data_IF_337735409640
#
_entry.id   IF_337735409640
#
_cell.length_a   1.000
_cell.length_b   1.000
_cell.length_c   1.000
_cell.angle_alpha   90.00
_cell.angle_beta   90.00
_cell.angle_gamma   90.00
#
_symmetry.space_group_name_H-M   'P 1'
#
loop_
_entity.id
_entity.type
_entity.pdbx_description
1 polymer ?
#
# COMPACT_ATOMS: atom_id res chain seq x y z
N UNK A 1 13.31 23.82 -12.31
CA UNK A 1 13.44 22.58 -13.23
C UNK A 1 11.93 22.02 -13.60
N UNK A 2 11.71 21.85 -14.97
CA UNK A 2 10.76 21.00 -15.15
C UNK A 2 10.53 19.56 -15.10
N UNK A 3 9.48 18.73 -14.98
CA UNK A 3 9.08 17.52 -14.79
C UNK A 3 8.98 17.01 -16.22
N UNK A 4 9.78 17.63 -17.11
CA UNK A 4 9.83 17.17 -18.77
C UNK A 4 10.62 16.63 -19.15
N UNK A 5 11.40 15.90 -18.41
CA UNK A 5 12.75 15.36 -18.95
C UNK A 5 12.98 14.38 -19.97
N UNK A 6 11.69 14.13 -20.58
CA UNK A 6 11.61 12.84 -21.36
C UNK A 6 10.97 13.52 -22.75
N UNK A 7 11.29 13.00 -23.92
CA UNK A 7 10.25 13.19 -25.17
C UNK A 7 8.48 12.99 -24.75
N UNK A 8 8.54 11.56 -23.99
CA UNK A 8 7.60 11.05 -24.05
C UNK A 8 6.79 12.16 -22.45
N UNK A 9 6.99 12.57 -21.48
CA UNK A 9 6.86 13.47 -20.92
C UNK A 9 6.18 15.03 -21.38
N UNK A 10 6.78 15.24 -22.16
CA UNK A 10 6.56 16.28 -23.27
C UNK A 10 5.17 16.15 -24.19
N UNK A 11 5.03 15.02 -24.76
CA UNK A 11 4.12 14.21 -25.70
C UNK A 11 2.62 14.86 -24.30
N UNK A 12 2.91 13.48 -23.46
CA UNK A 12 2.13 13.38 -22.36
C UNK A 12 1.27 14.98 -21.33
N UNK A 13 2.33 16.07 -21.38
CA UNK A 13 1.76 17.27 -21.29
C UNK A 13 0.86 17.86 -21.73
N UNK A 14 1.94 17.83 -23.25
CA UNK A 14 0.79 18.40 -24.52
C UNK A 14 -0.26 17.69 -24.39
N UNK A 15 -0.43 16.37 -24.60
CA UNK A 15 -2.12 15.90 -24.41
C UNK A 15 -2.81 16.11 -23.49
N UNK A 16 -2.49 16.63 -22.02
CA UNK A 16 -3.32 17.01 -20.67
C UNK A 16 -3.94 18.11 -21.13
N UNK A 17 -3.26 19.21 -21.58
CA UNK A 17 -3.42 20.33 -21.76
C UNK A 17 -4.20 20.82 -23.11
N UNK A 18 -4.29 20.15 -24.09
CA UNK A 18 -4.68 20.34 -25.65
C UNK A 18 -6.73 20.84 -25.07
N UNK A 19 -6.75 21.68 -26.27
CA UNK A 19 -8.25 22.16 -26.02
C UNK A 19 -9.41 20.45 -26.35
N UNK A 20 -10.36 20.25 -24.77
CA UNK A 20 -11.36 19.06 -25.22
C UNK A 20 -9.96 18.22 -24.28
N UNK A 21 -9.22 17.95 -24.13
CA UNK A 21 -8.37 17.49 -23.15
C UNK A 21 -9.69 16.56 -21.83
N UNK A 22 -9.20 15.36 -21.57
CA UNK A 22 -10.44 14.64 -20.97
C UNK A 22 -9.49 14.42 -19.50
N UNK A 23 -10.12 13.99 -18.10
CA UNK A 23 -9.59 13.36 -17.06
C UNK A 23 -8.28 12.42 -17.29
N UNK A 24 -8.69 11.64 -17.96
CA UNK A 24 -7.64 10.49 -18.47
C UNK A 24 -6.47 11.25 -19.07
N UNK A 25 -6.40 12.03 -20.15
CA UNK A 25 -5.04 12.59 -20.69
C UNK A 25 -3.98 13.09 -19.19
N UNK A 26 -5.10 13.41 -17.92
CA UNK A 26 -4.35 13.97 -17.30
C UNK A 26 -3.65 12.80 -15.79
N UNK A 27 -4.53 11.76 -16.05
CA UNK A 27 -4.15 10.13 -14.89
C UNK A 27 -3.18 10.06 -15.69
N UNK A 28 -2.73 9.91 -17.07
CA UNK A 28 -2.25 9.14 -17.46
C UNK A 28 -0.70 9.91 -17.48
N UNK A 29 -1.16 11.21 -18.13
CA UNK A 29 0.53 12.04 -16.97
C UNK A 29 1.02 11.46 -16.45
N UNK A 30 0.21 11.82 -14.78
CA UNK A 30 0.80 11.61 -13.56
C UNK A 30 1.00 10.16 -13.40
N UNK A 31 0.12 9.06 -13.49
CA UNK A 31 0.94 7.61 -13.51
C UNK A 31 1.99 7.75 -14.17
N UNK A 32 2.02 7.98 -15.46
CA UNK A 32 3.25 7.74 -16.24
C UNK A 32 4.97 8.68 -15.46
N UNK A 33 4.64 9.70 -14.69
CA UNK A 33 5.41 10.45 -14.48
C UNK A 33 5.44 9.85 -12.91
N UNK A 34 4.91 9.77 -12.52
CA UNK A 34 5.23 8.83 -11.01
C UNK A 34 5.62 7.62 -11.09
N UNK A 35 5.43 6.36 -12.07
CA UNK A 35 5.48 4.99 -12.45
C UNK A 35 7.26 4.59 -12.87
N UNK A 36 7.42 5.44 -13.92
CA UNK A 36 8.94 5.93 -14.74
C UNK A 36 9.78 6.98 -14.38
N UNK A 37 9.76 8.16 -13.33
CA UNK A 37 10.26 9.00 -13.10
C UNK A 37 11.08 8.80 -11.60
N UNK A 38 9.54 8.60 -10.83
CA UNK A 38 10.08 8.36 -9.39
C UNK A 38 10.23 7.19 -8.58
N UNK A 39 9.22 6.60 -9.11
CA UNK A 39 8.76 5.05 -7.73
C UNK A 39 9.13 4.06 -8.91
N UNK A 40 10.53 4.17 -9.88
CA UNK A 40 10.46 3.29 -11.57
C UNK A 40 11.05 1.48 -11.23
N UNK A 41 11.45 1.87 -9.40
CA UNK A 41 12.09 0.09 -9.02
C UNK A 41 10.78 -1.00 -9.58
N UNK A 42 10.98 -1.84 -9.12
CA UNK A 42 9.99 -3.20 -9.54
C UNK A 42 9.45 -3.38 -8.18
N UNK A 43 9.71 -3.03 -6.70
CA UNK A 43 8.99 -3.20 -5.68
C UNK A 43 7.49 -1.78 -5.52
N UNK A 44 7.57 -0.98 -6.34
CA UNK A 44 6.79 0.41 -6.59
C UNK A 44 5.59 -0.06 -7.55
N UNK A 45 3.97 -0.04 -7.09
CA UNK A 45 2.76 -0.12 -8.02
C UNK A 45 1.94 1.14 -7.60
N UNK A 46 2.12 1.13 -8.82
CA UNK A 46 1.05 1.98 -9.70
C UNK A 46 -0.35 1.39 -9.94
N UNK A 47 -1.09 1.39 -8.50
CA UNK A 47 -2.48 0.58 -8.27
C UNK A 47 -3.61 1.38 -8.92
N UNK A 48 -4.32 1.32 -9.70
CA UNK A 48 -5.56 1.84 -10.54
C UNK A 48 -6.83 1.48 -9.54
N UNK A 49 -7.45 1.90 -9.64
CA UNK A 49 -8.98 1.44 -9.14
C UNK A 49 -8.66 0.12 -7.87
N UNK A 50 -9.11 0.08 -6.70
CA UNK A 50 -9.71 -0.47 -5.43
C UNK A 50 -10.62 -1.23 -5.98
N UNK A 51 -10.87 -2.67 -5.94
CA UNK A 51 -11.92 -3.36 -6.08
C UNK A 51 -13.00 -2.99 -4.86
N UNK A 52 -13.99 -3.37 -5.34
CA UNK A 52 -15.07 -2.98 -4.21
C UNK A 52 -15.12 -3.91 -3.09
N UNK A 53 -14.68 -3.24 -2.13
CA UNK A 53 -15.19 -4.18 -0.79
C UNK A 53 -16.56 -4.62 -0.43
N UNK A 54 -16.61 -5.71 -0.40
CA UNK A 54 -17.95 -6.61 0.26
C UNK A 54 -19.16 -5.57 1.08
N UNK A 55 -18.32 -4.96 1.92
CA UNK A 55 -18.74 -4.30 3.31
C UNK A 55 -19.78 -3.24 2.41
N UNK A 56 -21.22 -3.11 2.73
CA UNK A 56 -22.12 -2.26 2.45
C UNK A 56 -21.00 -0.14 2.47
N UNK A 57 -20.51 -0.15 3.92
CA UNK A 57 -19.72 1.26 3.90
C UNK A 57 -18.87 1.56 3.58
N UNK A 58 -18.07 0.77 2.90
CA UNK A 58 -16.91 1.17 2.06
C UNK A 58 -16.81 0.93 0.81
N UNK A 59 -17.81 0.94 0.09
CA UNK A 59 -18.14 0.97 -1.03
C UNK A 59 -17.63 1.35 -2.72
N UNK A 60 -17.97 2.80 -2.05
CA UNK A 60 -17.69 3.99 -2.25
C UNK A 60 -16.50 5.18 -2.57
N UNK A 61 -14.96 4.60 -2.08
CA UNK A 61 -14.28 5.63 -1.93
C UNK A 61 -12.96 4.92 -2.53
N UNK A 62 -13.33 5.46 -4.02
CA UNK A 62 -11.86 5.19 -4.58
C UNK A 62 -11.26 6.58 -5.12
N UNK A 63 -10.32 6.22 -5.05
CA UNK A 63 -9.06 7.40 -5.67
C UNK A 63 -8.87 6.68 -7.11
N UNK A 64 -8.51 7.48 -7.90
CA UNK A 64 -8.02 7.21 -9.26
C UNK A 64 -6.97 6.32 -9.56
N UNK A 65 -5.72 6.24 -8.44
CA UNK A 65 -5.11 5.09 -8.13
C UNK A 65 -4.24 5.31 -6.77
N UNK A 66 -3.79 4.43 -6.40
CA UNK A 66 -2.57 4.50 -5.21
C UNK A 66 -1.14 3.84 -5.67
N UNK A 67 -0.31 4.70 -5.03
CA UNK A 67 1.39 4.29 -5.04
C UNK A 67 1.26 3.44 -3.95
N UNK A 68 1.89 1.95 -4.52
CA UNK A 68 1.97 1.25 -3.10
C UNK A 68 3.60 1.05 -3.21
N UNK A 69 3.91 0.22 -2.35
CA UNK A 69 5.11 -0.41 -2.09
C UNK A 69 4.77 -2.23 -2.06
N UNK A 70 5.14 -2.83 -2.29
CA UNK A 70 5.22 -4.41 -2.63
C UNK A 70 6.10 -4.98 -1.11
N UNK A 71 5.75 -5.35 0.17
CA UNK A 71 6.29 -6.14 1.12
C UNK A 71 6.20 -7.59 0.90
N UNK A 72 7.25 -7.91 0.05
CA UNK A 72 7.23 -9.70 -0.47
C UNK A 72 7.47 -10.66 0.71
N UNK A 73 7.78 -10.01 1.97
CA UNK A 73 7.88 -10.74 3.19
C UNK A 73 6.46 -11.03 3.74
N UNK A 74 5.51 -10.11 3.59
CA UNK A 74 4.53 -10.09 4.40
C UNK A 74 2.98 -10.31 3.61
N UNK A 75 3.39 -11.01 2.19
CA UNK A 75 2.86 -11.01 0.97
C UNK A 75 1.55 -9.74 1.19
N UNK A 76 1.84 -8.25 1.36
CA UNK A 76 1.06 -7.37 0.98
C UNK A 76 1.32 -6.07 0.54
N UNK A 77 0.66 -5.64 -0.02
CA UNK A 77 0.75 -4.07 -0.58
C UNK A 77 0.67 -3.11 0.99
N UNK A 78 1.85 -2.44 0.92
CA UNK A 78 1.79 -0.88 1.76
C UNK A 78 1.22 0.15 1.13
N UNK A 79 0.30 1.27 1.23
CA UNK A 79 -0.35 2.21 0.37
C UNK A 79 1.05 3.02 1.31
N UNK A 80 1.36 3.89 0.33
CA UNK A 80 2.79 5.23 0.41
C UNK A 80 1.28 6.39 -0.10
N UNK A 81 0.87 6.45 -1.29
CA UNK A 81 -0.03 7.78 -1.63
C UNK A 81 -1.36 7.64 -1.93
N UNK A 82 -2.20 7.99 -1.28
CA UNK A 82 -3.23 8.22 -2.56
C UNK A 82 -3.07 9.26 -3.62
N UNK A 83 -3.97 9.11 -4.58
CA UNK A 83 -3.65 10.23 -5.91
C UNK A 83 -5.22 10.08 -6.71
N UNK A 84 -5.77 11.31 -6.46
CA UNK A 84 -6.81 12.10 -7.27
C UNK A 84 -6.95 13.26 -7.69
N UNK A 85 -7.54 13.26 -8.75
CA UNK A 85 -7.08 14.28 -9.97
C UNK A 85 -8.65 14.52 -10.84
N UNK A 86 -8.39 15.62 -11.40
CA UNK A 86 -9.29 15.65 -12.65
C UNK A 86 -8.40 16.20 -14.21
N UNK A 87 -9.15 16.56 -15.24
CA UNK A 87 -8.78 17.49 -16.52
C UNK A 87 -8.20 19.06 -15.71
N UNK A 88 -7.58 19.35 -17.04
CA UNK A 88 -6.38 20.75 -17.12
C UNK A 88 -7.89 21.86 -17.19
N UNK A 89 -9.24 21.50 -17.43
CA UNK A 89 -9.97 22.56 -17.33
C UNK A 89 -11.28 22.65 -16.30
N UNK A 90 -10.94 22.09 -15.08
CA UNK A 90 -11.25 22.28 -13.75
C UNK A 90 -12.10 23.17 -13.54
N UNK A 91 -13.55 23.52 -13.04
CA UNK A 91 -13.57 24.14 -12.15
C UNK A 91 -13.42 24.16 -10.71
N UNK A 92 -13.51 25.77 -10.09
CA UNK A 92 -12.23 25.51 -8.78
C UNK A 92 -13.13 24.62 -7.68
N UNK A 93 -14.30 24.94 -7.81
CA UNK A 93 -15.55 23.52 -6.55
C UNK A 93 -14.87 21.69 -7.17
N UNK A 94 -14.82 21.90 -8.27
CA UNK A 94 -14.52 20.18 -8.39
C UNK A 94 -12.67 19.91 -7.85
N UNK A 95 -12.25 20.62 -8.06
CA UNK A 95 -10.65 20.96 -7.12
C UNK A 95 -10.99 20.86 -5.73
N UNK A 96 -11.68 21.42 -5.17
CA UNK A 96 -12.24 21.28 -3.77
C UNK A 96 -12.64 19.75 -3.59
N UNK A 97 -13.39 19.22 -4.85
CA UNK A 97 -14.01 17.84 -4.85
C UNK A 97 -12.55 16.71 -4.53
N UNK A 98 -11.61 16.91 -5.52
CA UNK A 98 -10.64 16.13 -5.07
C UNK A 98 -10.03 15.99 -3.96
N UNK A 99 -9.62 16.96 -3.56
CA UNK A 99 -8.92 17.59 -1.76
C UNK A 99 -9.31 16.71 -1.14
N UNK A 100 -11.19 17.01 -0.59
CA UNK A 100 -11.63 16.36 -0.37
C UNK A 100 -11.82 14.66 -0.20
N UNK A 101 -11.59 14.41 -1.92
CA UNK A 101 -11.87 12.72 -1.61
C UNK A 101 -10.22 12.15 -1.58
N UNK A 102 -9.48 12.75 -1.55
CA UNK A 102 -7.72 12.32 -1.06
C UNK A 102 -7.98 12.55 0.49
N UNK A 103 -8.53 13.46 0.87
CA UNK A 103 -8.67 13.36 2.41
C UNK A 103 -9.61 12.21 2.99
N UNK A 104 -10.08 12.19 2.97
CA UNK A 104 -11.32 10.61 3.12
C UNK A 104 -10.36 9.83 2.76
N UNK A 105 -9.54 9.44 1.75
CA UNK A 105 -8.97 8.47 1.36
C UNK A 105 -7.81 8.14 2.80
N UNK A 106 -6.99 9.85 3.17
CA UNK A 106 -5.95 9.41 4.07
C UNK A 106 -6.91 9.16 5.43
N UNK A 107 -7.81 9.73 5.77
CA UNK A 107 -8.41 9.27 7.09
C UNK A 107 -9.11 7.94 7.03
N UNK A 108 -9.44 7.42 6.16
CA UNK A 108 -10.20 6.21 6.58
C UNK A 108 -8.45 5.16 5.74
N UNK A 109 -7.39 5.64 5.63
CA UNK A 109 -6.18 4.85 5.41
C UNK A 109 -5.68 4.48 6.89
N UNK A 110 -5.90 5.46 7.77
CA UNK A 110 -5.16 5.57 9.11
C UNK A 110 -4.61 4.15 9.48
N UNK A 111 -3.30 3.73 9.66
CA UNK A 111 -3.02 2.34 9.73
C UNK A 111 -1.21 3.45 10.53
N UNK A 112 -0.26 2.61 11.32
CA UNK A 112 0.65 3.24 11.66
C UNK A 112 2.04 3.56 10.70
N UNK A 113 1.38 4.37 9.56
CA UNK A 113 2.90 4.79 8.57
C UNK A 113 2.62 5.86 8.65
N UNK A 114 3.48 6.75 8.11
CA UNK A 114 3.10 7.96 7.12
C UNK A 114 2.69 7.87 5.72
N UNK A 115 1.09 8.50 5.62
CA UNK A 115 1.03 7.92 4.28
C UNK A 115 1.14 9.44 3.55
N UNK A 116 0.84 9.81 2.30
CA UNK A 116 0.66 10.68 1.50
C UNK A 116 -0.42 11.00 0.73
N UNK A 117 -0.87 12.08 0.11
CA UNK A 117 -1.91 12.36 -0.75
C UNK A 117 -1.27 13.29 -2.01
N UNK A 118 -1.93 12.81 -2.91
CA UNK A 118 -2.01 13.90 -3.90
C UNK A 118 -2.95 14.18 -4.73
N UNK A 119 -3.35 15.41 -4.95
CA UNK A 119 -4.45 15.98 -6.01
C UNK A 119 -3.54 16.43 -6.91
N UNK A 120 -4.30 16.70 -8.09
CA UNK A 120 -3.78 16.94 -9.90
C UNK A 120 -5.16 17.64 -10.23
N UNK A 121 -4.78 18.68 -11.22
CA UNK A 121 -6.16 18.98 -12.30
C UNK A 121 -4.76 19.44 -13.57
N UNK A 122 -5.34 18.58 -14.65
CA UNK A 122 -4.34 18.54 -15.60
C UNK A 122 -2.57 17.94 -15.21
N UNK A 123 -2.14 18.80 -15.52
CA UNK A 123 -0.51 19.08 -15.27
C UNK A 123 -0.47 19.28 -13.95
N UNK A 124 -0.90 19.95 -13.21
CA UNK A 124 -0.74 20.62 -11.97
C UNK A 124 -0.42 20.22 -11.09
N UNK A 125 -0.18 19.50 -9.87
CA UNK A 125 -0.39 19.05 -8.80
C UNK A 125 -0.05 19.90 -7.31
N UNK A 126 -0.38 19.16 -6.21
CA UNK A 126 0.01 19.08 -4.96
C UNK A 126 0.10 18.33 -3.91
N UNK A 127 0.66 18.25 -3.20
CA UNK A 127 1.23 16.91 -1.99
C UNK A 127 0.96 17.38 -0.35
N UNK A 128 0.38 16.39 -0.01
CA UNK A 128 0.28 16.13 1.27
C UNK A 128 0.56 14.95 2.16
N UNK A 129 1.37 15.62 3.41
CA UNK A 129 1.11 14.27 4.62
C UNK A 129 -0.20 14.05 4.96
N UNK A 130 -0.59 12.92 4.86
CA UNK A 130 -1.59 12.52 5.64
C UNK A 130 -2.18 12.42 7.23
N UNK A 131 -1.11 12.46 8.37
CA UNK A 131 -1.65 12.66 9.48
C UNK A 131 -0.97 13.72 10.23
N UNK A 132 -0.93 15.02 9.40
CA UNK A 132 -0.92 16.42 9.79
C UNK A 132 -2.20 16.83 9.85
N UNK A 133 -2.18 17.54 11.21
CA UNK A 133 -3.88 17.83 11.76
C UNK A 133 -4.32 19.38 10.59
N UNK A 134 -5.28 19.17 9.59
CA UNK A 134 -5.80 20.23 9.06
C UNK A 134 -5.11 20.62 7.77
N UNK A 135 -4.64 19.70 6.90
CA UNK A 135 -3.76 20.20 5.83
C UNK A 135 -2.70 21.28 5.87
N UNK A 136 -2.18 21.54 6.98
CA UNK A 136 -1.69 22.52 7.59
C UNK A 136 -0.56 23.32 6.72
N UNK A 137 -0.26 22.35 5.84
CA UNK A 137 1.18 22.65 4.83
C UNK A 137 0.54 21.99 3.19
N UNK A 138 -0.51 22.92 2.70
CA UNK A 138 -1.02 22.82 1.56
C UNK A 138 0.53 23.76 0.88
N UNK A 139 0.59 22.80 -0.34
CA UNK A 139 1.97 23.35 -1.17
C UNK A 139 0.61 24.19 -2.33
N UNK A 140 0.43 25.43 -2.85
CA UNK A 140 0.25 25.57 -3.84
C UNK A 140 0.17 24.16 -5.15
N UNK A 141 -0.49 24.39 -5.67
CA UNK A 141 -0.55 23.40 -7.35
C UNK A 141 0.68 24.01 -8.06
N UNK A 142 1.52 23.01 -8.58
CA UNK A 142 2.64 23.64 -8.83
C UNK A 142 2.52 23.03 -10.55
N UNK A 143 2.57 23.54 -11.82
CA UNK A 143 2.66 23.30 -12.77
C UNK A 143 3.71 21.91 -12.97
N UNK A 144 3.81 20.90 -13.68
CA UNK A 144 4.94 20.00 -14.23
C UNK A 144 5.81 20.93 -15.40
N UNK A 145 5.65 22.01 -15.52
CA UNK A 145 6.71 22.79 -17.10
C UNK A 145 6.85 23.72 -16.01
N UNK A 146 6.77 24.20 -14.82
CA UNK A 146 6.18 25.11 -14.22
C UNK A 146 8.17 25.70 -13.53
N UNK A 147 8.96 26.47 -13.31
CA UNK A 147 10.20 26.47 -12.81
C UNK A 147 9.99 26.03 -11.66
N UNK A 148 9.16 25.90 -10.39
CA UNK A 148 8.97 25.28 -9.40
C UNK A 148 9.13 24.00 -9.76
N UNK A 149 8.74 23.75 -10.58
CA UNK A 149 8.19 21.97 -10.79
C UNK A 149 9.38 21.34 -9.96
N UNK A 150 10.67 21.78 -10.00
CA UNK A 150 11.76 20.56 -8.81
C UNK A 150 11.17 20.70 -7.61
N UNK A 151 10.06 21.24 -6.61
CA UNK A 151 9.88 21.20 -5.54
C UNK A 151 8.63 19.93 -5.63
N UNK A 152 7.89 19.80 -6.50
CA UNK A 152 7.50 18.50 -6.60
C UNK A 152 8.17 17.00 -6.73
N UNK A 153 9.24 17.26 -7.77
CA UNK A 153 10.45 16.18 -7.55
C UNK A 153 10.60 15.90 -6.28
N UNK A 154 11.04 16.90 -4.95
CA UNK A 154 11.44 16.63 -3.87
C UNK A 154 10.77 16.23 -3.05
N UNK A 155 9.65 16.79 -3.16
CA UNK A 155 7.98 16.22 -2.47
C UNK A 155 8.26 14.45 -2.55
N UNK A 156 8.43 14.11 -3.73
CA UNK A 156 7.87 12.43 -4.62
C UNK A 156 9.13 11.64 -3.97
N UNK A 157 10.40 12.04 -3.96
CA UNK A 157 11.60 11.69 -3.56
C UNK A 157 11.31 11.44 -2.09
N UNK A 158 11.13 12.85 -1.52
CA UNK A 158 11.49 12.53 -0.20
C UNK A 158 9.87 11.59 0.16
N UNK A 159 9.14 11.73 -0.11
CA UNK A 159 7.77 10.46 -0.18
C UNK A 159 8.63 8.87 -0.61
N UNK A 160 9.39 9.16 -1.61
CA UNK A 160 9.46 7.20 -1.54
C UNK A 160 10.46 7.20 -0.37
N UNK A 161 12.00 7.83 -0.29
CA UNK A 161 12.75 7.81 0.08
C UNK A 161 12.30 7.44 2.07
N UNK A 162 11.56 8.28 2.44
CA UNK A 162 10.75 7.97 3.62
C UNK A 162 9.98 6.67 3.88
N UNK A 163 9.54 6.01 2.59
CA UNK A 163 9.09 4.77 3.21
C UNK A 163 10.16 3.45 2.80
N UNK A 164 11.02 3.36 2.48
CA UNK A 164 12.22 2.45 2.07
C UNK A 164 12.60 2.80 3.12
N UNK A 165 13.25 3.58 3.83
CA UNK A 165 13.73 3.85 5.03
C UNK A 165 13.17 3.06 6.42
N UNK A 166 11.64 2.91 6.23
CA UNK A 166 10.37 2.79 6.97
C UNK A 166 10.08 0.85 6.79
N UNK A 167 10.79 0.96 5.33
CA UNK A 167 10.75 -0.79 5.21
C UNK A 167 12.18 -2.06 5.38
N UNK A 168 12.97 -0.94 5.54
CA UNK A 168 14.14 -1.00 5.94
C UNK A 168 14.32 -1.64 7.46
N UNK A 169 14.23 -0.68 7.98
CA UNK A 169 13.90 -0.29 9.02
C UNK A 169 13.04 -1.86 10.17
N UNK A 170 11.80 -2.29 9.26
CA UNK A 170 11.44 -3.12 9.71
C UNK A 170 11.76 -4.76 9.16
N UNK A 171 12.45 -4.42 8.67
CA UNK A 171 13.69 -5.68 8.31
C UNK A 171 14.67 -6.18 9.13
N UNK A 172 15.68 -5.27 9.87
CA UNK A 172 16.41 -4.98 10.29
C UNK A 172 16.56 -5.53 11.71
N UNK A 173 14.98 -5.46 12.07
CA UNK A 173 14.40 -5.15 13.83
C UNK A 173 15.04 -7.04 13.56
N UNK A 174 15.58 -7.48 14.77
CA UNK A 174 16.09 -8.64 15.20
C UNK A 174 14.61 -9.71 16.21
N UNK A 175 13.75 -10.19 15.13
CA UNK A 175 12.70 -11.31 15.43
C UNK A 175 13.52 -12.42 16.17
N UNK A 176 13.51 -11.90 17.38
CA UNK A 176 13.64 -12.66 18.55
C UNK A 176 14.77 -12.34 19.77
N UNK A 177 14.15 -11.09 20.81
CA UNK A 177 14.08 -11.66 21.66
C UNK A 177 13.24 -12.66 22.71
N UNK A 178 12.60 -13.80 22.40
CA UNK A 178 11.59 -14.17 23.31
C UNK A 178 11.99 -13.33 24.59
N UNK A 179 11.39 -12.67 25.07
CA UNK A 179 11.71 -12.15 26.98
C UNK A 179 10.86 -13.73 27.94
N UNK A 180 12.15 -14.32 27.77
CA UNK A 180 12.35 -15.30 28.71
C UNK A 180 11.82 -14.97 30.37
N UNK A 181 10.05 -15.24 30.61
CA UNK A 181 9.92 -15.15 31.96
C UNK A 181 11.13 -14.93 33.20
N UNK A 182 11.35 -13.65 33.63
CA UNK A 182 11.67 -13.43 34.70
C UNK A 182 10.85 -13.96 36.11
N UNK A 183 10.80 -15.04 36.32
CA UNK A 183 10.20 -15.40 37.72
C UNK A 183 11.08 -14.62 38.91
N UNK A 184 10.05 -13.95 39.49
CA UNK A 184 10.55 -13.12 40.96
C UNK A 184 11.83 -13.92 41.42
N UNK A 185 13.06 -13.34 42.12
CA UNK A 185 13.86 -13.16 43.47
C UNK A 185 14.61 -12.75 44.16
N UNK A 186 15.10 -11.77 44.78
CA UNK A 186 16.18 -11.71 45.50
C UNK A 186 17.57 -10.75 45.37
N UNK A 187 16.98 -9.57 45.73
CA UNK A 187 18.36 -8.56 45.98
C UNK A 187 19.21 -9.46 47.23
N UNK A 188 20.42 -9.88 46.38
CA UNK A 188 21.48 -9.63 47.67
C UNK A 188 22.90 -9.85 46.54
N UNK A 189 23.89 -9.20 46.47
CA UNK A 189 24.87 -8.44 47.76
C UNK A 189 26.26 -9.21 47.77
N UNK A 190 26.88 -8.16 46.94
CA UNK A 190 28.36 -8.16 46.82
C UNK A 190 29.13 -10.06 47.07
N UNK A 191 30.01 -10.12 45.94
CA UNK A 191 31.02 -10.95 46.31
C UNK A 191 32.15 -11.19 45.19
N UNK A 192 33.44 -10.68 45.62
CA UNK A 192 34.52 -10.55 44.58
C UNK A 192 35.30 -11.84 44.75
N UNK A 193 36.28 -12.24 43.56
CA UNK A 193 36.91 -13.41 43.77
C UNK A 193 37.24 -14.21 42.79
N UNK A 194 38.07 -14.26 41.59
CA UNK A 194 39.06 -14.57 40.82
C UNK A 194 39.20 -16.06 40.57
N UNK A 195 40.35 -16.54 39.59
CA UNK A 195 41.16 -17.80 39.72
C UNK A 195 40.26 -18.77 38.72
N UNK A 196 40.79 -18.72 37.58
CA UNK A 196 41.30 -19.91 36.94
C UNK A 196 40.50 -21.24 36.46
N UNK A 197 41.00 -22.00 35.10
CA UNK A 197 40.11 -22.76 34.81
C UNK A 197 40.69 -24.46 34.65
N UNK A 198 39.60 -25.15 34.45
CA UNK A 198 39.56 -26.63 34.35
C UNK A 198 38.10 -27.24 34.59
N UNK A 199 37.70 -28.29 34.06
CA UNK A 199 37.57 -29.04 33.26
C UNK A 199 36.64 -30.24 32.51
N UNK A 200 37.34 -31.06 31.90
CA UNK A 200 36.00 -31.80 31.43
C UNK A 200 35.32 -33.30 32.41
N UNK A 201 34.20 -32.98 31.74
CA UNK A 201 33.07 -33.84 32.54
C UNK A 201 32.02 -34.69 31.26
N UNK A 202 32.38 -35.62 30.60
CA UNK A 202 31.36 -36.20 29.62
C UNK A 202 30.60 -37.41 30.70
N UNK A 203 29.19 -37.36 30.65
CA UNK A 203 28.38 -38.57 30.59
C UNK A 203 28.00 -39.61 31.87
N UNK A 204 26.79 -39.98 32.45
CA UNK A 204 26.57 -41.08 31.73
C UNK A 204 24.70 -41.18 31.43
N UNK A 205 24.46 -41.73 30.65
CA UNK A 205 22.87 -42.32 30.04
C UNK A 205 22.89 -43.27 31.30
N UNK A 206 21.27 -43.93 31.79
CA UNK A 206 21.05 -44.82 32.14
C UNK A 206 19.30 -44.84 31.57
N UNK A 207 18.54 -46.10 31.62
CA UNK A 207 17.70 -46.75 30.84
C UNK A 207 16.35 -46.63 31.61
N UNK A 208 15.09 -46.83 31.12
CA UNK A 208 14.10 -47.68 30.75
C UNK A 208 12.99 -47.97 31.47
N UNK A 209 11.79 -47.77 30.72
CA UNK A 209 10.31 -48.00 31.48
C UNK A 209 9.34 -47.79 30.33
N UNK A 210 8.88 -49.47 29.77
CA UNK A 210 8.07 -50.05 28.89
C UNK A 210 6.74 -49.58 29.33
N UNK A 211 5.87 -49.27 28.70
CA UNK A 211 3.93 -48.87 28.69
C UNK A 211 3.90 -48.72 27.19
N UNK A 212 3.55 -50.19 26.37
CA UNK A 212 2.93 -50.33 25.03
C UNK A 212 1.37 -50.70 25.03
N UNK A 213 0.73 -49.83 24.30
CA UNK A 213 -0.47 -49.83 23.36
C UNK A 213 -2.31 -50.43 24.13
N UNK A 214 -2.67 -50.07 23.96
CA UNK A 214 -4.32 -50.72 23.17
C UNK A 214 -5.33 -50.39 21.64
N UNK A 215 -5.01 -50.73 21.13
CA UNK A 215 -6.54 -50.66 20.00
C UNK A 215 -7.69 -50.49 20.10
N UNK A 216 -8.36 -49.55 19.30
CA UNK A 216 -9.49 -49.49 18.60
C UNK A 216 -9.92 -49.35 17.43
N UNK A 217 -10.23 -50.03 16.23
CA UNK A 217 -10.78 -49.65 15.46
C UNK A 217 -12.48 -49.36 14.91
N UNK A 218 -12.64 -48.24 14.42
CA UNK A 218 -13.21 -48.21 13.03
C UNK A 218 -14.77 -49.12 12.82
N UNK A 219 -15.43 -47.81 11.87
CA UNK A 219 -16.03 -48.30 11.16
C UNK A 219 -17.56 -47.06 10.90
N UNK A 220 -17.73 -46.22 9.87
CA UNK A 220 -17.98 -46.35 8.16
C UNK A 220 -19.25 -46.15 7.74
N UNK A 221 -19.60 -45.65 6.75
CA UNK A 221 -20.76 -45.80 5.35
C UNK A 221 -21.93 -44.71 6.10
N UNK A 222 -22.36 -43.87 5.49
CA UNK A 222 -22.51 -43.90 3.68
C UNK A 222 -23.36 -42.42 3.33
N UNK A 223 -23.12 -41.86 2.20
CA UNK A 223 -23.44 -42.68 1.09
C UNK A 223 -24.95 -41.97 0.47
N UNK A 224 -24.65 -40.96 -0.45
CA UNK A 224 -26.55 -40.90 -1.58
C UNK A 224 -25.66 -39.35 -2.20
N UNK A 225 -25.57 -39.65 -3.77
CA UNK A 225 -26.24 -40.01 -4.60
C UNK A 225 -27.09 -38.55 -5.01
N UNK A 226 -27.51 -38.41 -6.16
CA UNK A 226 -26.96 -37.63 -7.63
C UNK A 226 -27.69 -36.67 -8.30
N UNK A 227 -27.50 -36.26 -9.00
CA UNK A 227 -27.99 -35.81 -10.68
C UNK A 227 -29.29 -34.23 -10.12
N UNK A 228 -28.70 -33.48 -11.38
CA UNK A 228 -29.80 -32.71 -11.36
C UNK A 228 -29.47 -31.84 -12.90
N UNK A 229 -29.58 -32.32 -14.39
CA UNK A 229 -29.76 -31.43 -15.72
C UNK A 229 -30.69 -30.02 -15.07
N UNK A 230 -30.39 -29.06 -16.03
CA UNK A 230 -31.37 -27.89 -16.60
C UNK A 230 -30.59 -26.77 -17.26
N UNK A 231 -30.82 -26.97 -18.75
CA UNK A 231 -30.46 -26.36 -19.84
C UNK A 231 -30.67 -24.88 -19.87
N UNK A 232 -30.06 -24.03 -20.27
CA UNK A 232 -30.66 -22.72 -21.04
C UNK A 232 -31.63 -22.96 -22.27
N UNK A 233 -32.44 -22.00 -22.97
CA UNK A 233 -32.31 -21.25 -23.75
C UNK A 233 -32.46 -19.76 -23.96
N UNK A 234 -31.73 -19.10 -24.93
CA UNK A 234 -32.12 -17.99 -25.44
C UNK A 234 -33.27 -17.47 -25.84
N UNK A 235 -32.93 -15.98 -26.17
CA UNK A 235 -33.82 -15.54 -27.16
C UNK A 235 -34.43 -13.91 -26.41
N UNK A 236 -34.61 -13.33 -26.66
CA UNK A 236 -34.59 -12.41 -27.82
C UNK A 236 -35.03 -10.57 -27.96
N UNK A 237 -34.46 -9.52 -28.25
CA UNK A 237 -34.72 -8.43 -29.43
C UNK A 237 -36.16 -7.99 -28.59
N UNK A 238 -35.75 -6.86 -28.61
CA UNK A 238 -36.61 -4.85 -29.39
C UNK A 238 -35.78 -4.14 -29.13
N UNK A 239 -35.17 -3.28 -29.56
CA UNK A 239 -35.74 -2.01 -30.72
C UNK A 239 -37.15 -2.12 -30.89
N UNK A 240 -37.60 -0.74 -30.71
CA UNK A 240 -37.68 0.73 -31.74
C UNK A 240 -38.53 1.97 -31.21
N UNK A 241 -37.47 2.84 -31.56
CA UNK A 241 -37.78 4.08 -32.34
C UNK A 241 -38.65 5.14 -30.95
N UNK A 242 -38.16 6.31 -31.14
CA UNK A 242 -38.74 7.56 -31.32
C UNK A 242 -40.33 7.71 -31.40
N UNK A 243 -40.76 9.19 -30.77
CA UNK A 243 -41.98 10.15 -31.12
C UNK A 243 -41.44 11.05 -30.48
#
# INVERSE_FOLDING_TARGET
MSLLVTPTLTLLYSLANRDGAQEHESVTFWSHYLSKQVFADEHWIVAHEKPPSEAKENRRRRVDFNLCVAKISDNRLDVCAFVEGKGAKTKPREIEMVEAQVQQACEAGSRATTTWAIAFHGTSARVFECNLPEFAYRTDYIDANSPEASRLTRYFEYMRDSFLMQHEASLSAPSGMAALGETSSGLSGYGYSSYGPAGYGKTPSGPSGYGVADYGAASAASGHDMSGYGATPSASSNLRTTG
#
